data_IF_670468826034
#
_entry.id   IF_670468826034
#
_cell.length_a   1.000
_cell.length_b   1.000
_cell.length_c   1.000
_cell.angle_alpha   90.00
_cell.angle_beta   90.00
_cell.angle_gamma   90.00
#
_symmetry.space_group_name_H-M   'P 1'
#
loop_
_entity.id
_entity.type
_entity.pdbx_description
1 polymer ?
#
# COMPACT_ATOMS: atom_id res chain seq x y z
N UNK A 1 -6.72 12.05 -12.29
CA UNK A 1 -5.93 13.21 -12.20
C UNK A 1 -4.77 13.35 -11.33
N UNK A 2 -3.64 13.78 -12.05
CA UNK A 2 -2.57 13.45 -11.20
C UNK A 2 -2.60 13.83 -9.91
N UNK A 3 -1.69 13.22 -8.99
CA UNK A 3 -1.67 13.25 -7.65
C UNK A 3 -0.80 14.43 -7.15
N UNK A 4 -1.09 15.78 -6.84
CA UNK A 4 -0.41 17.41 -6.77
C UNK A 4 0.75 16.86 -5.61
N UNK A 5 1.00 15.58 -5.24
CA UNK A 5 2.10 15.41 -4.38
C UNK A 5 2.85 14.42 -4.07
N UNK A 6 3.08 14.67 -5.34
CA UNK A 6 4.11 13.31 -5.91
C UNK A 6 5.63 13.99 -6.03
N UNK A 7 6.31 13.94 -4.64
CA UNK A 7 7.60 14.76 -4.83
C UNK A 7 7.50 16.17 -5.45
N UNK A 8 7.46 17.23 -4.52
CA UNK A 8 7.88 18.56 -5.04
C UNK A 8 8.63 18.74 -5.64
N UNK A 9 10.16 17.89 -5.41
CA UNK A 9 11.03 18.27 -6.08
C UNK A 9 11.22 17.89 -7.65
N UNK A 10 10.43 17.29 -8.11
CA UNK A 10 10.04 17.09 -9.37
C UNK A 10 8.79 17.75 -9.97
N UNK A 11 8.32 18.82 -9.31
CA UNK A 11 7.47 19.85 -9.79
C UNK A 11 7.91 20.27 -11.16
N UNK A 12 7.79 20.59 -12.43
CA UNK A 12 7.39 20.95 -13.15
C UNK A 12 8.65 20.29 -14.50
N UNK A 13 9.41 19.17 -13.64
CA UNK A 13 10.11 17.87 -14.61
C UNK A 13 9.20 17.03 -15.14
N UNK A 14 9.62 16.36 -16.80
CA UNK A 14 8.76 15.46 -17.03
C UNK A 14 10.16 14.18 -16.63
N UNK A 15 9.95 13.35 -16.15
CA UNK A 15 10.74 12.28 -15.70
C UNK A 15 10.53 11.35 -16.61
N UNK A 16 10.77 10.53 -18.05
CA UNK A 16 10.72 9.83 -18.37
C UNK A 16 10.81 8.16 -17.64
N UNK A 17 9.83 7.25 -18.26
CA UNK A 17 9.56 5.98 -17.28
C UNK A 17 9.08 5.28 -18.66
N UNK A 18 9.66 3.82 -17.96
CA UNK A 18 9.06 2.78 -18.55
C UNK A 18 8.96 1.32 -17.94
N UNK A 19 7.78 0.45 -18.41
CA UNK A 19 7.35 -0.49 -17.43
C UNK A 19 8.47 -1.71 -17.92
N UNK A 20 8.72 -2.22 -17.09
CA UNK A 20 10.27 -3.46 -17.16
C UNK A 20 10.26 -4.34 -16.18
N UNK A 21 10.03 -5.99 -16.56
CA UNK A 21 10.02 -6.45 -15.46
C UNK A 21 8.96 -6.46 -13.93
N UNK A 22 7.91 -6.35 -14.01
CA UNK A 22 7.42 -5.78 -13.31
C UNK A 22 7.16 -4.56 -12.18
N UNK A 23 8.01 -3.94 -12.79
CA UNK A 23 8.45 -2.43 -11.81
C UNK A 23 8.43 -1.52 -12.96
N UNK A 24 8.61 -0.04 -12.40
CA UNK A 24 8.89 0.94 -13.12
C UNK A 24 10.39 1.15 -12.84
N UNK A 25 10.71 2.00 -14.24
CA UNK A 25 12.23 2.16 -14.59
C UNK A 25 12.51 3.91 -14.94
N UNK A 26 13.05 4.83 -14.34
CA UNK A 26 12.78 5.87 -14.48
C UNK A 26 14.32 5.96 -15.14
N UNK A 27 14.63 7.12 -16.09
CA UNK A 27 15.61 7.65 -16.78
C UNK A 27 16.59 8.38 -15.23
N UNK A 28 17.93 7.40 -15.79
CA UNK A 28 18.67 8.36 -14.59
C UNK A 28 18.81 9.83 -14.83
N UNK A 29 19.41 10.02 -15.93
CA UNK A 29 19.62 11.32 -16.47
C UNK A 29 18.77 12.30 -16.50
N UNK A 30 17.31 12.38 -16.76
CA UNK A 30 16.24 13.14 -16.03
C UNK A 30 16.09 13.05 -15.02
N UNK A 31 16.66 12.34 -13.95
CA UNK A 31 16.47 12.61 -12.77
C UNK A 31 17.91 12.88 -12.31
N UNK A 32 19.15 12.93 -12.83
CA UNK A 32 19.79 13.96 -12.32
C UNK A 32 19.56 15.07 -12.40
N UNK A 33 19.07 15.50 -13.75
CA UNK A 33 18.32 16.56 -14.43
C UNK A 33 17.60 17.50 -13.23
N UNK A 34 16.48 16.81 -13.03
CA UNK A 34 16.19 17.58 -11.88
C UNK A 34 16.50 17.86 -10.72
N UNK A 35 17.18 16.91 -10.32
CA UNK A 35 18.00 16.86 -8.44
C UNK A 35 19.54 17.95 -8.92
N UNK A 36 19.89 18.44 -10.34
CA UNK A 36 20.95 19.34 -9.96
C UNK A 36 20.41 20.81 -10.56
N UNK A 37 21.57 21.52 -10.75
CA UNK A 37 21.38 22.93 -11.65
C UNK A 37 22.42 22.55 -12.99
N UNK A 38 22.91 21.60 -13.10
CA UNK A 38 23.80 21.29 -14.19
C UNK A 38 23.14 21.25 -16.04
N UNK A 39 23.97 22.56 -16.20
CA UNK A 39 22.83 22.85 -17.76
C UNK A 39 23.07 20.93 -18.75
N UNK A 40 24.31 20.59 -18.47
CA UNK A 40 24.06 18.76 -19.04
C UNK A 40 23.97 18.39 -18.17
N UNK A 41 22.87 17.37 -18.22
CA UNK A 41 23.03 16.28 -17.12
C UNK A 41 23.02 14.94 -17.49
N UNK A 42 23.39 14.64 -18.34
CA UNK A 42 24.81 13.71 -19.11
C UNK A 42 25.58 13.74 -19.03
N UNK A 43 26.49 14.77 -19.04
CA UNK A 43 27.75 15.11 -18.69
C UNK A 43 28.15 14.85 -17.16
N UNK A 44 27.23 15.53 -16.30
CA UNK A 44 26.86 15.27 -14.76
C UNK A 44 26.86 13.89 -14.34
N UNK A 45 25.98 13.28 -15.33
CA UNK A 45 25.73 11.86 -14.97
C UNK A 45 27.31 11.09 -15.30
N UNK A 46 27.74 11.58 -16.36
CA UNK A 46 29.07 10.15 -16.45
C UNK A 46 29.98 10.81 -15.76
N UNK A 47 30.36 12.18 -15.18
CA UNK A 47 31.30 12.81 -14.06
C UNK A 47 30.90 12.06 -12.51
N UNK A 48 29.75 12.62 -12.42
CA UNK A 48 29.38 11.50 -11.42
C UNK A 48 29.83 9.58 -10.60
N UNK A 49 29.60 9.20 -12.12
CA UNK A 49 30.04 7.41 -12.17
C UNK A 49 31.78 7.65 -11.87
N UNK A 50 32.43 8.20 -12.89
CA UNK A 50 33.59 8.33 -12.96
C UNK A 50 34.19 8.70 -11.56
N UNK A 51 33.56 9.68 -10.24
CA UNK A 51 33.96 10.23 -9.18
C UNK A 51 33.94 8.96 -8.55
N UNK A 52 32.83 8.54 -8.30
CA UNK A 52 32.33 7.32 -7.47
C UNK A 52 32.92 6.01 -7.24
N UNK A 53 33.61 6.13 -8.39
CA UNK A 53 34.22 4.77 -8.75
C UNK A 53 36.14 4.82 -8.20
N UNK A 54 36.26 5.98 -8.36
CA UNK A 54 37.86 7.02 -8.15
C UNK A 54 37.55 6.95 -6.48
N UNK A 55 36.81 7.65 -5.97
CA UNK A 55 36.70 8.06 -4.67
C UNK A 55 35.96 6.84 -3.64
N UNK A 56 35.55 6.16 -3.85
CA UNK A 56 34.39 5.02 -3.06
C UNK A 56 34.85 3.70 -3.77
N UNK A 57 35.02 3.49 -4.99
CA UNK A 57 34.83 2.07 -5.25
C UNK A 57 33.87 1.88 -5.91
N UNK A 58 32.30 2.33 -6.13
CA UNK A 58 30.99 2.16 -6.45
C UNK A 58 31.40 2.68 -7.74
N UNK A 59 30.60 1.06 -8.27
CA UNK A 59 30.31 1.55 -9.72
C UNK A 59 28.65 1.68 -10.22
N UNK A 60 28.37 3.38 -9.83
CA UNK A 60 26.83 3.77 -10.11
C UNK A 60 26.29 3.05 -11.47
N UNK A 61 26.82 2.17 -12.43
CA UNK A 61 26.21 1.91 -13.62
C UNK A 61 25.34 0.66 -13.30
N UNK A 62 26.15 -0.49 -12.12
CA UNK A 62 25.93 -1.64 -11.83
C UNK A 62 24.32 -1.58 -11.34
N UNK A 63 24.05 -0.46 -10.69
CA UNK A 63 22.42 -0.12 -10.18
C UNK A 63 21.36 0.31 -11.86
N UNK A 64 22.47 0.47 -12.88
CA UNK A 64 21.08 0.87 -14.05
C UNK A 64 20.70 -0.47 -14.91
N UNK A 65 20.24 -0.58 -15.57
CA UNK A 65 19.59 -1.12 -16.85
C UNK A 65 19.49 -0.07 -18.04
N UNK A 66 19.87 -0.88 -19.58
CA UNK A 66 19.95 -0.45 -20.25
C UNK A 66 18.50 -0.15 -21.02
N UNK A 67 17.65 0.44 -20.90
CA UNK A 67 16.46 -0.03 -21.55
C UNK A 67 16.25 1.66 -22.89
N UNK A 68 15.16 1.09 -23.63
CA UNK A 68 14.99 1.87 -25.16
C UNK A 68 13.61 2.84 -24.70
N UNK A 69 14.58 4.38 -24.67
CA UNK A 69 13.07 5.31 -23.99
C UNK A 69 13.04 6.44 -25.31
N UNK A 70 11.97 7.04 -25.42
CA UNK A 70 12.03 7.90 -26.52
C UNK A 70 12.51 9.11 -25.95
N UNK A 71 13.25 9.72 -27.00
CA UNK A 71 14.27 10.83 -27.12
C UNK A 71 12.99 12.08 -27.26
N UNK A 72 13.83 13.43 -27.75
CA UNK A 72 13.00 14.53 -28.24
C UNK A 72 12.85 14.72 -29.45
N UNK A 73 13.80 13.77 -30.34
CA UNK A 73 13.84 14.04 -31.55
C UNK A 73 12.74 12.73 -32.13
N UNK A 74 11.65 11.87 -31.64
CA UNK A 74 10.97 11.22 -31.82
C UNK A 74 11.56 9.65 -31.91
N UNK A 75 12.87 9.45 -31.60
CA UNK A 75 13.66 8.51 -31.78
C UNK A 75 13.77 7.69 -30.32
N UNK A 76 14.19 6.29 -30.46
CA UNK A 76 14.58 5.61 -29.29
C UNK A 76 15.92 5.35 -29.26
N UNK A 77 16.07 5.41 -27.94
CA UNK A 77 17.54 4.95 -27.88
C UNK A 77 17.98 4.48 -26.02
N UNK A 78 18.65 3.77 -26.14
CA UNK A 78 19.30 3.04 -24.94
C UNK A 78 20.02 3.97 -24.08
N UNK A 79 19.25 3.95 -22.19
CA UNK A 79 19.19 5.34 -21.79
C UNK A 79 19.40 4.23 -20.04
N UNK A 80 20.69 4.52 -19.65
CA UNK A 80 20.31 4.38 -18.30
C UNK A 80 19.33 4.89 -17.13
N UNK A 81 18.64 3.49 -16.63
CA UNK A 81 17.01 3.31 -16.00
C UNK A 81 17.34 2.43 -14.79
N UNK A 82 17.05 3.28 -14.22
CA UNK A 82 16.89 2.42 -12.45
C UNK A 82 15.60 2.69 -11.72
N UNK A 83 14.97 1.07 -11.43
CA UNK A 83 14.14 1.22 -10.33
C UNK A 83 13.91 2.22 -9.36
N UNK A 84 12.88 1.94 -8.34
CA UNK A 84 12.80 3.05 -7.21
C UNK A 84 13.99 3.10 -6.17
N UNK A 85 14.33 1.12 -5.85
CA UNK A 85 15.15 0.93 -5.09
C UNK A 85 16.73 1.68 -5.20
N UNK A 86 17.41 0.85 -6.44
CA UNK A 86 18.64 1.73 -7.30
C UNK A 86 18.41 3.31 -7.37
N UNK A 87 17.45 3.94 -7.86
CA UNK A 87 17.33 5.27 -7.63
C UNK A 87 17.72 6.00 -6.73
N UNK A 88 16.95 5.77 -5.59
CA UNK A 88 17.20 5.77 -4.14
C UNK A 88 19.00 5.73 -3.77
N UNK A 89 19.39 4.76 -4.04
CA UNK A 89 20.97 4.41 -4.07
C UNK A 89 21.80 5.20 -4.87
N UNK A 90 21.78 6.30 -6.01
CA UNK A 90 22.44 6.78 -6.64
C UNK A 90 21.63 8.01 -6.91
N UNK A 91 20.51 8.51 -5.69
CA UNK A 91 20.63 9.97 -5.55
C UNK A 91 21.12 10.33 -4.14
N UNK A 92 21.71 9.47 -3.35
CA UNK A 92 22.54 9.70 -2.40
C UNK A 92 23.94 10.00 -3.04
N UNK A 93 24.84 9.13 -3.72
CA UNK A 93 25.87 9.93 -4.79
C UNK A 93 25.69 11.05 -5.36
N UNK A 94 24.72 12.13 -5.71
CA UNK A 94 24.64 13.33 -5.99
C UNK A 94 24.63 14.70 -5.31
N UNK A 95 25.88 15.33 -4.85
CA UNK A 95 26.36 16.46 -4.56
C UNK A 95 25.83 17.60 -5.00
N UNK A 96 24.42 17.71 -4.46
CA UNK A 96 23.46 18.68 -4.91
C UNK A 96 22.46 19.28 -3.66
N UNK A 97 22.35 20.85 -3.68
CA UNK A 97 21.27 20.75 -2.71
C UNK A 97 20.15 20.31 -3.01
N UNK A 98 19.32 20.26 -4.22
CA UNK A 98 18.42 20.11 -4.79
C UNK A 98 17.93 18.22 -4.65
N UNK A 99 19.58 17.35 -4.34
CA UNK A 99 19.17 16.14 -3.67
C UNK A 99 19.23 15.99 -2.11
N UNK A 100 19.70 16.82 -1.45
CA UNK A 100 19.76 16.90 0.12
C UNK A 100 18.37 16.72 1.05
N UNK A 101 17.05 17.26 0.66
CA UNK A 101 15.91 16.94 1.33
C UNK A 101 15.44 15.31 1.03
N UNK A 102 15.79 14.76 0.08
CA UNK A 102 15.79 13.68 -0.52
C UNK A 102 16.86 12.27 0.72
N UNK A 103 18.00 13.09 1.28
CA UNK A 103 19.25 12.33 1.63
C UNK A 103 18.50 12.31 3.27
N UNK A 104 17.78 13.57 3.44
CA UNK A 104 17.62 13.48 4.73
C UNK A 104 16.39 13.12 5.12
N UNK A 105 15.72 13.10 4.65
CA UNK A 105 14.51 11.91 4.62
C UNK A 105 14.87 10.37 4.51
N UNK A 106 15.90 10.05 3.94
CA UNK A 106 16.40 9.01 3.72
C UNK A 106 17.31 8.32 5.48
N UNK A 107 17.62 9.45 5.34
CA UNK A 107 18.31 9.61 7.04
C UNK A 107 17.29 9.09 8.44
N UNK A 108 16.09 9.79 8.03
CA UNK A 108 15.25 10.14 9.00
C UNK A 108 14.34 8.99 8.80
N UNK A 109 14.17 8.16 7.91
CA UNK A 109 13.25 6.71 7.48
C UNK A 109 14.24 5.64 8.29
N UNK A 110 15.99 5.53 8.26
CA UNK A 110 16.66 5.00 8.58
C UNK A 110 16.48 4.66 10.43
N UNK A 111 16.60 6.39 10.90
CA UNK A 111 16.43 6.87 12.11
C UNK A 111 15.21 5.95 12.90
N UNK A 112 14.22 6.82 12.26
CA UNK A 112 12.72 6.06 12.71
C UNK A 112 12.71 4.15 12.28
N UNK A 113 13.42 3.57 11.72
CA UNK A 113 13.53 2.77 11.70
C UNK A 113 13.95 1.75 13.09
N UNK A 114 15.35 2.53 13.50
CA UNK A 114 15.86 1.85 14.22
C UNK A 114 15.16 1.95 15.50
N UNK A 115 14.83 3.29 15.77
CA UNK A 115 13.94 3.76 16.56
C UNK A 115 12.22 2.41 16.71
N UNK A 116 12.03 1.74 15.69
CA UNK A 116 10.84 1.14 15.74
C UNK A 116 11.01 -0.03 15.97
N UNK A 117 12.14 -0.70 15.91
CA UNK A 117 13.32 -1.95 16.47
C UNK A 117 13.04 -1.80 18.03
N UNK A 118 13.34 -1.16 18.48
CA UNK A 118 13.38 -0.70 19.96
C UNK A 118 12.71 -0.46 20.65
N UNK A 119 11.43 -0.04 20.09
CA UNK A 119 9.83 0.28 20.59
C UNK A 119 8.98 0.39 19.29
N UNK A 120 8.40 -1.20 19.06
CA UNK A 120 7.33 -1.43 18.20
C UNK A 120 6.23 -0.85 18.38
N UNK A 121 5.73 0.16 19.56
CA UNK A 121 4.60 0.90 19.39
C UNK A 121 4.56 1.83 18.37
N UNK A 122 6.08 2.63 18.38
CA UNK A 122 5.81 3.79 17.13
C UNK A 122 5.51 3.14 15.80
N UNK A 123 5.76 1.96 15.52
CA UNK A 123 5.44 1.28 14.25
C UNK A 123 3.85 1.43 14.04
N UNK A 124 3.12 1.44 14.88
CA UNK A 124 2.00 1.26 14.93
C UNK A 124 1.37 3.06 15.17
N UNK A 125 1.56 3.57 16.06
CA UNK A 125 1.12 4.78 15.74
C UNK A 125 1.72 5.19 14.54
N UNK A 126 3.10 5.04 13.58
CA UNK A 126 2.83 5.20 12.13
C UNK A 126 1.95 5.09 11.33
N UNK A 127 1.55 3.54 11.78
CA UNK A 127 0.91 3.49 10.69
C UNK A 127 -0.88 4.22 11.30
N UNK A 128 -1.05 4.20 12.18
CA UNK A 128 -2.18 5.49 12.63
C UNK A 128 -1.80 6.55 11.59
N UNK A 129 -0.53 7.31 12.02
CA UNK A 129 -0.70 8.48 10.94
C UNK A 129 -0.78 8.38 9.52
N UNK A 130 -0.40 7.05 9.05
CA UNK A 130 -0.98 7.22 7.28
C UNK A 130 -2.00 6.97 7.21
N UNK A 131 -3.05 6.92 7.94
CA UNK A 131 -4.56 6.67 7.59
C UNK A 131 -4.98 7.95 7.84
N UNK A 132 -4.62 8.85 9.22
CA UNK A 132 -4.86 10.26 9.30
C UNK A 132 -4.48 11.17 8.35
N UNK A 133 -3.19 10.77 7.87
CA UNK A 133 -2.61 11.76 6.38
C UNK A 133 -3.51 11.38 5.34
N UNK A 134 -4.22 9.95 4.77
CA UNK A 134 -5.18 10.23 3.70
C UNK A 134 -6.60 10.48 4.56
N UNK A 135 -7.04 11.26 5.49
CA UNK A 135 -8.16 11.73 5.81
C UNK A 135 -9.09 11.16 6.95
N UNK A 136 -8.66 10.00 7.42
CA UNK A 136 -9.72 9.01 7.87
C UNK A 136 -9.86 9.35 9.23
N UNK A 137 -11.01 9.39 9.97
CA UNK A 137 -11.14 9.44 10.96
C UNK A 137 -10.43 8.44 11.80
N UNK A 138 -10.10 9.49 13.60
CA UNK A 138 -9.09 8.50 14.36
C UNK A 138 -10.14 7.11 15.03
N UNK A 139 -11.39 7.25 15.23
CA UNK A 139 -12.09 6.04 15.84
C UNK A 139 -12.66 5.10 14.63
N UNK A 140 -12.23 5.29 13.58
CA UNK A 140 -12.41 4.63 12.26
C UNK A 140 -10.82 3.57 12.55
N UNK A 141 -9.76 4.55 12.10
CA UNK A 141 -8.45 4.48 12.21
C UNK A 141 -8.52 3.03 13.68
N UNK A 142 -9.10 3.11 14.55
CA UNK A 142 -8.80 2.25 15.60
C UNK A 142 -9.07 0.82 15.45
N UNK A 143 -10.34 1.30 15.16
CA UNK A 143 -11.07 -0.36 14.21
C UNK A 143 -10.71 -0.93 13.34
N UNK A 144 -10.57 -0.39 12.46
CA UNK A 144 -9.78 -0.78 11.22
C UNK A 144 -8.40 -1.38 11.54
N UNK A 145 -7.28 -1.27 12.40
CA UNK A 145 -6.08 -1.67 13.05
C UNK A 145 -6.33 -2.81 13.87
N UNK A 146 -7.36 -2.90 14.45
CA UNK A 146 -7.81 -4.08 15.24
C UNK A 146 -8.57 -5.02 14.57
N UNK A 147 -9.09 -4.55 12.94
CA UNK A 147 -9.33 -5.79 12.29
C UNK A 147 -8.48 -6.03 11.35
N UNK A 148 -7.84 -5.54 11.16
CA UNK A 148 -5.81 -6.25 10.65
C UNK A 148 -5.70 -7.12 11.69
N UNK A 149 -5.49 -6.71 12.96
CA UNK A 149 -5.23 -8.15 14.37
C UNK A 149 -6.05 -9.45 13.98
N UNK A 150 -7.19 -8.94 14.03
CA UNK A 150 -8.30 -10.14 14.11
C UNK A 150 -7.97 -11.02 12.72
N UNK A 151 -7.76 -10.19 11.05
CA UNK A 151 -7.69 -10.86 9.95
C UNK A 151 -6.59 -11.32 10.71
N UNK A 152 -5.29 -11.49 10.44
CA UNK A 152 -4.29 -12.03 10.71
C UNK A 152 -4.21 -13.29 11.64
N UNK A 153 -4.90 -12.91 12.86
CA UNK A 153 -5.23 -14.41 13.12
C UNK A 153 -5.96 -15.23 12.93
N UNK A 154 -6.67 -14.95 12.40
CA UNK A 154 -7.91 -15.80 11.16
C UNK A 154 -6.67 -16.65 10.19
N UNK A 155 -6.30 -15.71 9.51
CA UNK A 155 -5.25 -16.59 8.50
C UNK A 155 -4.29 -17.15 9.03
N UNK A 156 -3.68 -16.76 10.24
CA UNK A 156 -2.67 -17.74 10.63
C UNK A 156 -3.56 -19.28 11.59
N UNK A 157 -4.70 -18.79 11.74
CA UNK A 157 -5.61 -20.64 12.38
C UNK A 157 -5.82 -21.13 11.08
N UNK A 158 -6.22 -20.60 10.01
CA UNK A 158 -6.13 -21.05 8.40
C UNK A 158 -5.02 -22.14 7.99
N UNK A 159 -3.63 -21.08 7.83
CA UNK A 159 -2.60 -22.29 7.87
C UNK A 159 -1.83 -23.16 8.86
N UNK A 160 -2.26 -23.22 10.01
CA UNK A 160 -2.35 -24.01 11.35
C UNK A 160 -3.15 -25.34 11.06
N UNK A 161 -4.11 -24.75 10.01
CA UNK A 161 -5.34 -25.70 9.78
C UNK A 161 -4.78 -26.98 8.56
N UNK A 162 -3.59 -26.46 7.84
CA UNK A 162 -2.95 -26.77 6.48
C UNK A 162 -3.93 -26.34 5.33
N UNK A 163 -3.75 -24.79 5.53
CA UNK A 163 -4.29 -23.84 4.19
C UNK A 163 -3.16 -22.77 4.07
N UNK A 164 -2.17 -23.05 2.92
CA UNK A 164 -0.98 -22.36 2.56
C UNK A 164 -1.41 -21.62 1.36
N UNK A 165 -2.76 -22.07 0.70
CA UNK A 165 -3.27 -21.76 -0.67
C UNK A 165 -3.57 -19.88 -0.63
N UNK A 166 -3.08 -19.09 -1.25
CA UNK A 166 -3.79 -17.34 -0.95
C UNK A 166 -5.43 -17.70 -1.40
N UNK A 167 -5.50 -18.85 -2.71
CA UNK A 167 -6.43 -18.82 -3.35
C UNK A 167 -7.50 -19.14 -2.21
N UNK A 168 -7.47 -20.29 -1.56
CA UNK A 168 -8.34 -20.56 -0.81
C UNK A 168 -8.57 -19.37 0.54
N UNK A 169 -7.65 -18.77 1.15
CA UNK A 169 -8.29 -17.64 1.80
C UNK A 169 -9.13 -16.85 1.20
N UNK A 170 -9.03 -16.40 -0.35
CA UNK A 170 -10.36 -15.57 -0.38
C UNK A 170 -11.02 -15.95 -0.91
N UNK A 171 -10.91 -17.51 -1.36
CA UNK A 171 -12.88 -18.41 -1.23
C UNK A 171 -13.33 -18.37 0.63
N UNK A 172 -12.11 -18.36 1.26
CA UNK A 172 -12.82 -18.65 3.09
C UNK A 172 -13.35 -17.26 3.27
N UNK A 173 -12.89 -16.05 2.88
CA UNK A 173 -13.09 -14.90 3.30
C UNK A 173 -14.14 -14.38 2.34
N UNK A 174 -14.51 -14.76 1.38
CA UNK A 174 -15.63 -14.35 0.13
C UNK A 174 -16.69 -15.06 1.15
N UNK A 175 -16.82 -16.44 1.85
CA UNK A 175 -18.05 -16.87 2.45
C UNK A 175 -18.09 -16.82 3.71
N UNK A 176 -17.27 -16.12 4.49
CA UNK A 176 -17.19 -15.29 5.59
C UNK A 176 -18.37 -13.85 5.29
N UNK A 177 -17.78 -12.90 4.19
CA UNK A 177 -18.62 -12.51 3.57
C UNK A 177 -19.81 -12.06 3.04
N UNK A 178 -19.89 -13.55 2.59
CA UNK A 178 -21.67 -13.65 2.16
C UNK A 178 -22.37 -14.10 3.17
N UNK A 179 -21.56 -14.92 4.13
CA UNK A 179 -22.65 -15.25 5.25
C UNK A 179 -23.08 -14.39 6.25
N UNK A 180 -22.10 -13.17 5.94
CA UNK A 180 -22.32 -11.29 7.13
C UNK A 180 -23.58 -10.83 6.41
N UNK A 181 -22.73 -10.35 5.22
CA UNK A 181 -23.31 -9.28 4.14
C UNK A 181 -24.59 -9.70 3.30
N UNK A 182 -24.29 -10.99 2.88
CA UNK A 182 -25.15 -11.55 2.12
C UNK A 182 -24.86 -11.07 0.79
N UNK A 183 -23.73 -10.45 0.57
CA UNK A 183 -23.21 -10.25 -0.63
C UNK A 183 -21.56 -11.01 -0.64
N UNK A 184 -20.94 -11.23 -1.50
CA UNK A 184 -19.49 -11.67 -2.45
C UNK A 184 -18.59 -10.12 -2.05
N UNK A 185 -17.54 -10.62 -1.90
CA UNK A 185 -16.29 -9.33 -1.77
C UNK A 185 -16.52 -8.80 -2.90
N UNK A 186 -16.75 -9.55 -4.20
CA UNK A 186 -16.58 -8.48 -5.29
C UNK A 186 -17.87 -7.65 -5.14
N UNK A 187 -19.10 -8.30 -5.17
CA UNK A 187 -20.35 -7.30 -4.75
C UNK A 187 -20.23 -6.04 -4.02
N UNK A 188 -20.02 -6.55 -2.88
CA UNK A 188 -19.77 -5.26 -1.67
C UNK A 188 -18.46 -4.39 -2.15
N UNK A 189 -17.41 -4.54 -3.43
CA UNK A 189 -16.68 -3.56 -3.72
C UNK A 189 -17.00 -2.75 -4.92
N UNK A 190 -18.36 -3.62 -5.96
CA UNK A 190 -19.34 -3.07 -6.41
C UNK A 190 -20.15 -1.93 -5.79
N UNK A 191 -20.79 -2.29 -4.88
CA UNK A 191 -21.89 -1.41 -3.88
C UNK A 191 -20.70 -0.24 -2.85
N UNK A 192 -19.48 -0.65 -2.81
CA UNK A 192 -18.42 0.66 -2.66
C UNK A 192 -17.98 1.51 -3.71
N UNK A 193 -18.34 1.36 -5.32
CA UNK A 193 -17.86 1.56 -6.21
C UNK A 193 -16.48 1.85 -6.54
N UNK A 194 -15.77 1.03 -6.15
CA UNK A 194 -14.35 0.56 -6.27
C UNK A 194 -14.17 0.37 -7.56
N UNK A 195 -13.50 0.83 -8.24
CA UNK A 195 -12.65 0.27 -9.69
C UNK A 195 -11.90 -1.13 -9.21
N UNK A 196 -12.73 -1.85 -10.42
CA UNK A 196 -12.18 -3.59 -10.64
C UNK A 196 -10.54 -3.52 -11.07
N UNK A 197 -10.15 -2.43 -11.91
CA UNK A 197 -9.01 -2.41 -12.09
C UNK A 197 -7.49 -1.63 -11.63
N UNK A 198 -8.26 -1.34 -10.23
CA UNK A 198 -7.50 -0.56 -8.98
C UNK A 198 -7.48 -1.71 -8.22
N UNK A 199 -6.43 -2.23 -7.80
CA UNK A 199 -6.17 -3.48 -6.73
C UNK A 199 -5.51 -2.81 -5.84
N UNK A 200 -5.22 -2.03 -5.20
CA UNK A 200 -4.74 -1.20 -4.41
C UNK A 200 -5.48 -0.24 -3.47
N UNK A 201 -7.22 -0.63 -3.91
CA UNK A 201 -8.33 -0.31 -3.23
C UNK A 201 -8.68 -1.65 -2.32
N UNK A 202 -8.20 -1.42 -0.86
CA UNK A 202 -8.90 -2.41 -0.34
C UNK A 202 -10.26 -2.14 0.07
N UNK A 203 -11.11 -3.09 -0.13
CA UNK A 203 -12.48 -2.98 0.54
C UNK A 203 -12.52 -2.44 1.65
N UNK A 204 -11.86 -2.73 2.61
CA UNK A 204 -11.91 -2.60 3.98
C UNK A 204 -11.75 -1.12 4.57
N UNK A 205 -10.56 -0.48 3.56
CA UNK A 205 -10.75 0.56 3.84
C UNK A 205 -11.76 1.77 3.34
N UNK A 206 -12.95 0.93 2.79
CA UNK A 206 -14.23 1.89 2.31
C UNK A 206 -15.22 0.83 2.92
N UNK A 207 -15.24 0.63 3.72
CA UNK A 207 -16.24 0.51 4.62
C UNK A 207 -16.08 1.26 5.58
N UNK A 208 -17.58 1.46 6.07
CA UNK A 208 -18.29 2.41 7.38
C UNK A 208 -17.86 1.41 8.59
N UNK A 209 -18.02 2.05 9.76
CA UNK A 209 -17.43 1.64 11.04
C UNK A 209 -18.76 0.22 10.98
N UNK A 210 -19.76 0.41 11.30
CA UNK A 210 -20.46 -1.14 11.15
C UNK A 210 -20.57 -2.30 10.52
N UNK A 211 -19.85 -1.92 9.05
CA UNK A 211 -19.42 -2.80 8.00
C UNK A 211 -18.11 -3.14 8.32
N UNK A 212 -17.55 -2.45 9.35
CA UNK A 212 -15.88 -3.25 10.18
C UNK A 212 -16.36 -3.96 11.09
N UNK A 213 -17.16 -3.90 11.87
CA UNK A 213 -17.50 -4.43 13.17
C UNK A 213 -18.30 -6.03 12.84
N UNK A 214 -19.01 -5.40 11.79
CA UNK A 214 -19.60 -7.20 11.56
C UNK A 214 -18.68 -7.69 11.05
N UNK A 215 -17.79 -7.63 9.85
CA UNK A 215 -16.80 -8.01 9.36
C UNK A 215 -15.74 -8.92 10.50
N UNK A 216 -15.56 -7.82 11.45
CA UNK A 216 -14.51 -8.34 12.46
C UNK A 216 -14.90 -9.33 13.24
N UNK A 217 -16.48 -9.27 13.80
CA UNK A 217 -17.27 -10.38 14.71
C UNK A 217 -17.45 -11.52 13.79
N UNK A 218 -17.63 -11.43 12.35
CA UNK A 218 -17.50 -12.38 11.52
C UNK A 218 -16.42 -13.81 11.50
N UNK A 219 -14.96 -12.70 11.15
CA UNK A 219 -13.60 -13.57 11.29
C UNK A 219 -13.28 -14.18 12.83
N UNK A 220 -13.63 -13.04 13.29
CA UNK A 220 -13.83 -13.64 14.99
C UNK A 220 -14.08 -14.74 15.48
N UNK A 221 -15.35 -14.98 15.09
CA UNK A 221 -15.99 -16.20 15.22
C UNK A 221 -15.82 -17.23 13.88
N UNK A 222 -15.22 -17.21 12.90
CA UNK A 222 -14.90 -18.04 12.30
C UNK A 222 -13.70 -18.51 13.09
N UNK A 223 -12.68 -17.71 13.44
CA UNK A 223 -11.67 -18.34 14.41
C UNK A 223 -11.93 -19.33 15.40
N UNK A 224 -12.91 -18.68 16.56
CA UNK A 224 -13.32 -19.34 17.77
C UNK A 224 -14.05 -20.86 17.19
N UNK A 225 -14.87 -20.66 16.22
CA UNK A 225 -15.51 -21.86 15.23
C UNK A 225 -14.62 -23.18 15.02
N UNK A 226 -13.12 -22.48 14.19
CA UNK A 226 -12.13 -23.28 13.89
C UNK A 226 -11.47 -23.71 14.98
N UNK A 227 -11.27 -23.50 16.05
CA UNK A 227 -10.66 -23.96 17.43
C UNK A 227 -11.45 -24.71 18.07
N UNK A 228 -12.63 -24.18 18.26
CA UNK A 228 -13.30 -24.93 19.18
C UNK A 228 -13.66 -26.68 18.39
N UNK A 229 -13.72 -27.09 17.37
CA UNK A 229 -14.17 -28.02 16.53
C UNK A 229 -12.91 -28.74 15.89
N UNK A 230 -11.30 -28.26 16.04
CA UNK A 230 -10.65 -28.47 16.18
C UNK A 230 -10.45 -28.74 14.47
N UNK A 231 -10.87 -28.20 13.42
CA UNK A 231 -11.29 -27.97 12.12
C UNK A 231 -9.60 -28.76 11.41
N UNK A 232 -9.84 -29.02 10.19
CA UNK A 232 -8.69 -29.52 9.56
C UNK A 232 -9.04 -29.85 7.84
N UNK A 233 -8.10 -28.73 7.34
CA UNK A 233 -8.15 -28.56 5.67
C UNK A 233 -9.20 -27.62 5.27
N UNK A 234 -9.10 -27.26 4.17
CA UNK A 234 -9.88 -26.02 3.46
C UNK A 234 -11.54 -26.83 3.60
N UNK A 235 -12.45 -27.84 3.85
CA UNK A 235 -14.00 -28.22 3.75
C UNK A 235 -13.87 -28.14 4.82
N UNK A 236 -13.67 -28.41 6.24
CA UNK A 236 -13.75 -27.92 7.54
C UNK A 236 -13.66 -26.41 7.80
N UNK A 237 -12.54 -25.98 7.57
CA UNK A 237 -12.31 -24.44 7.68
C UNK A 237 -13.77 -23.74 6.70
N UNK A 238 -13.78 -24.14 5.70
CA UNK A 238 -15.26 -23.47 4.79
C UNK A 238 -16.37 -23.72 5.78
N UNK A 239 -16.60 -24.37 6.15
CA UNK A 239 -17.75 -24.65 7.25
C UNK A 239 -18.00 -23.71 8.31
N UNK A 240 -16.63 -23.59 8.81
CA UNK A 240 -16.33 -22.19 10.60
C UNK A 240 -16.24 -21.37 9.38
N UNK A 241 -16.19 -20.61 8.45
CA UNK A 241 -16.63 -19.46 8.02
C UNK A 241 -17.90 -19.40 7.57
N UNK A 242 -18.46 -20.29 6.86
CA UNK A 242 -19.73 -19.96 6.80
C UNK A 242 -20.57 -19.62 8.17
N UNK A 243 -20.37 -20.86 9.30
CA UNK A 243 -20.97 -20.58 10.36
C UNK A 243 -20.67 -19.13 11.21
N UNK A 244 -19.44 -19.01 11.25
CA UNK A 244 -18.84 -17.45 11.69
C UNK A 244 -19.18 -16.53 11.31
N UNK A 245 -19.20 -16.64 9.64
CA UNK A 245 -20.00 -15.41 9.15
C UNK A 245 -21.55 -15.03 9.19
N UNK A 246 -22.46 -16.19 9.25
CA UNK A 246 -24.10 -16.59 10.00
C UNK A 246 -24.09 -15.49 11.31
N UNK A 247 -23.06 -16.01 12.37
CA UNK A 247 -23.21 -15.90 13.51
C UNK A 247 -23.43 -13.90 13.27
N UNK A 248 -21.97 -13.33 12.49
CA UNK A 248 -22.27 -11.93 11.84
C UNK A 248 -23.73 -11.63 11.32
N UNK A 249 -23.54 -12.22 10.76
CA UNK A 249 -25.29 -12.05 9.96
C UNK A 249 -26.31 -11.73 10.45
N UNK A 250 -26.42 -12.59 11.24
CA UNK A 250 -27.67 -12.86 12.06
C UNK A 250 -28.01 -11.70 13.25
N UNK A 251 -26.71 -11.17 14.14
CA UNK A 251 -26.61 -10.37 14.66
C UNK A 251 -26.76 -8.89 13.69
N UNK A 252 -26.50 -8.99 12.45
CA UNK A 252 -26.88 -7.52 11.57
C UNK A 252 -27.91 -7.85 11.22
N UNK A 253 -28.33 -8.45 10.91
CA UNK A 253 -30.14 -8.58 10.60
C UNK A 253 -30.78 -8.36 11.65
N UNK A 254 -30.64 -8.51 12.64
CA UNK A 254 -31.49 -8.06 13.66
C UNK A 254 -31.28 -6.76 14.26
N UNK A 255 -29.93 -6.05 13.92
CA UNK A 255 -29.09 -4.55 14.31
C UNK A 255 -30.63 -4.00 13.30
N UNK A 256 -30.30 -4.15 11.95
CA UNK A 256 -30.91 -3.69 10.73
C UNK A 256 -32.80 -3.45 11.05
N UNK A 257 -33.19 -4.62 11.74
CA UNK A 257 -34.28 -4.85 11.86
C UNK A 257 -35.29 -3.83 12.75
N UNK A 258 -34.01 -3.35 14.01
CA UNK A 258 -34.42 -2.73 15.05
C UNK A 258 -34.09 -1.18 14.89
N UNK A 259 -33.22 -0.92 13.52
CA UNK A 259 -32.98 0.35 13.02
C UNK A 259 -33.61 0.61 12.22
N UNK A 260 -34.04 -0.26 11.20
CA UNK A 260 -34.45 0.36 9.86
C UNK A 260 -33.66 0.00 9.07
N UNK A 261 -32.39 0.69 9.42
CA UNK A 261 -31.37 1.18 8.43
C UNK A 261 -30.74 -0.22 7.79
N UNK A 262 -29.93 0.03 6.69
CA UNK A 262 -28.93 -1.31 6.15
C UNK A 262 -28.14 -0.73 6.71
N UNK A 263 -27.07 -1.68 7.09
CA UNK A 263 -25.16 -1.33 7.65
C UNK A 263 -25.02 -1.26 6.20
N UNK A 264 -24.85 -2.26 5.00
CA UNK A 264 -24.53 -2.20 3.73
C UNK A 264 -25.18 -1.29 3.49
N UNK A 265 -24.19 -0.22 2.83
CA UNK A 265 -24.26 1.01 2.26
C UNK A 265 -23.03 1.44 0.90
N UNK A 266 -23.89 2.14 0.07
CA UNK A 266 -22.58 2.83 -0.83
C UNK A 266 -21.33 4.21 -0.39
N UNK A 267 -22.32 4.07 1.23
CA UNK A 267 -20.79 5.28 1.69
C UNK A 267 -20.01 4.81 1.82
N UNK A 268 -18.41 5.68 1.62
CA UNK A 268 -16.89 5.03 0.72
C UNK A 268 -16.28 6.34 1.31
N UNK A 269 -15.30 5.88 1.73
CA UNK A 269 -13.91 7.08 1.73
C UNK A 269 -13.28 7.42 0.80
N UNK A 270 -13.68 7.35 -0.39
CA UNK A 270 -12.89 7.60 -1.92
C UNK A 270 -12.64 9.54 -1.80
N UNK A 271 -14.03 10.27 -1.63
CA UNK A 271 -13.86 11.48 -1.30
C UNK A 271 -13.11 12.01 -0.07
N UNK A 272 -13.22 11.25 0.87
CA UNK A 272 -11.97 11.41 2.02
C UNK A 272 -10.64 11.83 1.77
N UNK A 273 -10.61 11.18 0.64
CA UNK A 273 -8.73 10.87 0.02
C UNK A 273 -8.58 11.75 -0.88
N UNK A 274 -9.59 12.40 -1.27
CA UNK A 274 -9.34 13.47 -2.42
C UNK A 274 -9.95 14.84 -2.16
N UNK A 275 -10.60 15.36 -0.50
CA UNK A 275 -11.34 16.44 -0.18
C UNK A 275 -10.27 17.59 0.81
N UNK A 276 -9.72 16.84 1.12
CA UNK A 276 -8.61 17.15 1.92
C UNK A 276 -7.14 17.69 1.34
N UNK A 277 -6.81 19.13 0.88
CA UNK A 277 -5.63 19.52 0.66
C UNK A 277 -4.62 18.79 0.94
N UNK A 278 -3.87 18.36 0.89
CA UNK A 278 -2.13 18.09 1.59
C UNK A 278 -2.08 18.35 2.39
N UNK A 279 -2.41 18.07 4.05
CA UNK A 279 -1.83 18.76 4.91
C UNK A 279 -0.85 18.54 4.85
N UNK A 280 0.29 19.60 4.48
CA UNK A 280 1.67 19.56 4.24
C UNK A 280 2.66 18.54 5.26
N UNK A 281 2.90 17.66 4.41
CA UNK A 281 4.10 16.91 5.08
C UNK A 281 5.29 18.27 5.73
N UNK A 282 4.66 18.43 6.90
CA UNK A 282 6.07 19.45 7.77
C UNK A 282 7.17 18.51 8.11
N UNK A 283 8.28 18.17 7.11
CA UNK A 283 9.04 17.66 7.26
C UNK A 283 9.94 16.87 5.73
N UNK A 284 10.01 17.82 4.87
CA UNK A 284 10.29 17.63 3.29
C UNK A 284 10.91 18.89 3.41
#
# INVERSE_FOLDING_TARGET
>A
MESKDALVVFEGTRIRRVWHDDKWFFSVVDIVGALTDSVDAKDYWYRLKKRESESSGIELSTFCRQLKMLSSDGKKYETDCANTESMLRIIQSIPSKKAEPFKRWLAKVGYERIQEIENPELAQDRAKEYYELKGYPEDWIEKRLRGIAIRQELTDEWEERGIDEKRDFAILTNEISKATFGKSVKEHRNIKDLDPMNKNQNLRDHMTDLELIFTMLGEKSTTEITQSRESKGFNQCLDSSKEGGKIAGNARKELEKKTGRKVVSSENFLGIAGKKETKKLKGL
#
